data_IF_961124101043
#
_entry.id   IF_961124101043
#
_cell.length_a   1.000
_cell.length_b   1.000
_cell.length_c   1.000
_cell.angle_alpha   90.00
_cell.angle_beta   90.00
_cell.angle_gamma   90.00
#
_symmetry.space_group_name_H-M   'P 1'
#
loop_
_entity.id
_entity.type
_entity.pdbx_description
1 polymer ?
#
# COMPACT_ATOMS: atom_id res chain seq x y z
N UNK A 1 18.01 -12.38 7.97
CA UNK A 1 17.11 -11.37 6.65
C UNK A 1 15.68 -11.34 7.15
N UNK A 2 15.29 -10.06 7.20
CA UNK A 2 14.26 -9.97 7.31
C UNK A 2 13.36 -9.89 5.66
N UNK A 3 11.99 -10.56 5.84
CA UNK A 3 11.31 -11.08 4.36
C UNK A 3 10.97 -9.36 3.72
N UNK A 4 11.09 -7.82 4.14
CA UNK A 4 11.45 -7.00 3.10
C UNK A 4 12.51 -6.51 3.31
N UNK A 5 13.49 -7.07 3.14
CA UNK A 5 15.22 -6.85 2.51
C UNK A 5 14.83 -7.59 0.99
N UNK A 6 13.93 -8.43 1.12
CA UNK A 6 14.12 -8.85 -0.54
C UNK A 6 12.65 -9.31 -1.14
N UNK A 7 12.04 -8.33 -0.87
CA UNK A 7 11.14 -7.32 -1.41
C UNK A 7 11.36 -6.88 -2.60
N UNK A 8 11.05 -7.65 -3.63
CA UNK A 8 11.50 -6.22 -5.16
C UNK A 8 10.10 -5.33 -4.94
N UNK A 9 10.27 -4.16 -4.87
CA UNK A 9 9.59 -3.27 -5.20
C UNK A 9 9.31 -2.70 -6.73
N UNK A 10 8.06 -2.78 -6.77
CA UNK A 10 8.22 -2.02 -8.17
C UNK A 10 8.62 -0.88 -8.81
N UNK A 11 9.50 -0.99 -10.03
CA UNK A 11 10.36 0.58 -10.67
C UNK A 11 9.63 1.79 -9.67
N UNK A 12 10.18 2.52 -9.58
CA UNK A 12 10.07 4.14 -9.34
C UNK A 12 9.03 4.41 -8.20
N UNK A 13 8.77 3.10 -7.15
CA UNK A 13 8.19 2.90 -5.69
C UNK A 13 9.86 2.94 -4.62
N UNK A 14 9.62 3.63 -3.50
CA UNK A 14 10.26 3.74 -2.45
C UNK A 14 10.10 3.23 -1.13
N UNK A 15 10.06 2.42 -0.68
CA UNK A 15 9.79 1.77 0.68
C UNK A 15 10.05 3.14 1.97
N UNK A 16 9.20 3.28 2.75
CA UNK A 16 9.19 4.18 4.37
C UNK A 16 9.93 3.51 4.84
N UNK A 17 10.43 4.49 5.86
CA UNK A 17 11.26 3.94 7.15
C UNK A 17 10.21 2.63 8.00
N UNK A 18 10.73 1.77 8.62
CA UNK A 18 9.95 0.64 8.85
C UNK A 18 9.91 1.24 10.52
N UNK A 19 8.15 1.42 10.65
CA UNK A 19 7.97 1.83 12.03
C UNK A 19 7.59 0.47 13.12
N UNK A 20 7.93 -0.84 12.50
CA UNK A 20 7.76 -2.14 13.13
C UNK A 20 5.71 -2.07 12.97
N UNK A 21 5.05 -1.29 13.06
CA UNK A 21 3.77 -1.59 13.24
C UNK A 21 2.72 -0.71 11.76
N UNK A 22 4.01 -0.13 11.28
CA UNK A 22 2.99 -0.16 9.57
C UNK A 22 4.39 -0.23 8.58
N UNK A 23 3.85 -0.57 7.24
CA UNK A 23 5.19 -0.96 6.27
C UNK A 23 4.19 0.37 5.08
N UNK A 24 5.18 1.03 4.84
CA UNK A 24 4.59 2.23 3.68
C UNK A 24 5.44 2.22 1.83
N UNK A 25 5.20 2.39 1.07
CA UNK A 25 5.82 2.27 -0.06
C UNK A 25 5.19 3.44 -1.11
N UNK A 26 5.99 4.31 -1.16
CA UNK A 26 5.64 5.90 -1.62
C UNK A 26 6.36 5.81 -2.96
N UNK A 27 5.51 6.00 -4.14
CA UNK A 27 5.94 6.54 -5.03
C UNK A 27 7.09 7.62 -5.30
N UNK A 28 7.89 7.48 -6.06
CA UNK A 28 9.28 8.66 -6.37
C UNK A 28 8.47 10.33 -6.71
N UNK A 29 7.16 10.14 -6.98
CA UNK A 29 6.71 11.38 -7.67
C UNK A 29 6.11 12.56 -6.39
N UNK A 30 5.92 11.78 -5.37
CA UNK A 30 4.90 11.69 -3.90
C UNK A 30 3.46 11.90 -4.39
N UNK A 31 3.06 11.37 -5.46
CA UNK A 31 1.68 11.14 -5.69
C UNK A 31 0.88 10.35 -4.84
N UNK A 32 1.64 9.07 -4.83
CA UNK A 32 0.74 7.61 -4.32
C UNK A 32 1.43 7.00 -3.12
N UNK A 33 0.66 6.76 -2.48
CA UNK A 33 1.44 6.09 -1.08
C UNK A 33 0.39 4.81 -1.15
N UNK A 34 1.24 3.37 -0.77
CA UNK A 34 0.42 2.21 -0.07
C UNK A 34 0.75 2.26 1.21
N UNK A 35 0.00 1.62 1.96
CA UNK A 35 0.19 1.74 3.70
C UNK A 35 -0.52 0.00 4.10
N UNK A 36 0.37 -0.77 4.91
CA UNK A 36 -0.10 -1.39 5.26
C UNK A 36 -0.13 -1.63 7.11
N UNK A 37 -1.22 -1.25 7.90
CA UNK A 37 -0.66 -0.71 9.35
C UNK A 37 -1.56 -1.98 10.17
N UNK A 38 -0.87 -2.20 11.17
CA UNK A 38 -0.95 -3.51 11.89
C UNK A 38 -2.22 -2.81 13.02
N UNK A 39 -2.86 -3.58 13.05
CA UNK A 39 -4.02 -3.39 13.80
C UNK A 39 -4.01 -3.52 15.44
N UNK A 40 -4.08 -2.93 16.30
CA UNK A 40 -4.25 -2.73 17.78
C UNK A 40 -5.06 -3.58 18.31
N UNK A 41 -5.46 -4.40 17.74
CA UNK A 41 -7.21 -4.79 18.74
C UNK A 41 -7.17 -6.15 18.56
N UNK A 42 -5.89 -6.92 18.24
CA UNK A 42 -5.97 -8.47 17.96
C UNK A 42 -4.55 -9.21 18.82
N UNK A 43 -4.48 -9.07 20.01
CA UNK A 43 -3.24 -9.89 20.71
C UNK A 43 -3.32 -11.15 20.20
N UNK A 44 -2.09 -11.49 19.50
CA UNK A 44 -1.91 -13.09 19.09
C UNK A 44 -2.19 -13.58 17.46
N UNK A 45 -2.90 -12.54 16.23
CA UNK A 45 -2.31 -12.79 15.04
C UNK A 45 -2.69 -11.34 14.47
N UNK A 46 -1.60 -10.34 14.12
CA UNK A 46 -1.60 -9.04 14.02
C UNK A 46 -2.23 -8.83 12.77
N UNK A 47 -3.07 -8.48 12.47
CA UNK A 47 -3.61 -8.49 11.59
C UNK A 47 -3.68 -6.80 10.87
N UNK A 48 -3.13 -6.66 9.68
CA UNK A 48 -2.69 -5.68 8.77
C UNK A 48 -3.57 -5.23 7.81
N UNK A 49 -3.88 -3.36 7.98
CA UNK A 49 -5.03 -3.19 7.26
C UNK A 49 -4.24 -2.74 5.73
N UNK A 50 -4.82 -2.46 5.01
CA UNK A 50 -4.38 -2.05 3.70
C UNK A 50 -4.89 -0.90 3.14
N UNK A 51 -4.76 0.12 2.82
CA UNK A 51 -4.48 1.31 2.73
C UNK A 51 -3.84 1.92 1.28
N UNK A 52 -4.37 2.75 0.72
CA UNK A 52 -3.91 3.36 -0.71
C UNK A 52 -4.71 5.01 -0.41
N UNK A 53 -3.56 5.53 -0.85
CA UNK A 53 -3.13 6.94 -1.16
C UNK A 53 -3.06 7.51 -2.20
N UNK A 54 -3.67 8.68 -2.63
CA UNK A 54 -3.49 9.14 -3.85
C UNK A 54 -3.34 10.71 -3.46
N UNK A 55 -2.70 11.48 -3.37
CA UNK A 55 -2.28 13.09 -3.59
C UNK A 55 -3.11 13.72 -4.65
N UNK A 56 -3.99 14.39 -4.12
CA UNK A 56 -4.37 15.70 -5.30
C UNK A 56 -3.77 16.85 -5.41
N UNK A 57 -3.68 17.17 -6.52
CA UNK A 57 -2.97 18.85 -6.81
C UNK A 57 -3.96 20.11 -5.89
N UNK A 58 -2.78 20.28 -4.52
CA UNK A 58 -3.54 21.37 -3.60
C UNK A 58 -3.16 20.56 -2.20
N UNK A 59 -2.00 18.94 -2.12
CA UNK A 59 -1.81 18.48 -1.13
C UNK A 59 -2.79 17.76 -0.32
N UNK A 60 -3.75 17.65 -0.93
CA UNK A 60 -5.03 17.07 0.13
C UNK A 60 -4.78 15.48 -0.54
N UNK A 61 -4.43 14.82 0.82
CA UNK A 61 -4.53 13.07 -0.10
C UNK A 61 -6.13 12.56 0.67
N UNK A 62 -6.33 11.29 0.27
CA UNK A 62 -7.33 10.53 0.64
C UNK A 62 -7.00 8.88 0.70
N UNK A 63 -6.62 8.83 2.13
CA UNK A 63 -6.19 7.30 2.20
C UNK A 63 -7.86 6.44 1.85
N UNK A 64 -7.65 5.37 1.46
CA UNK A 64 -8.71 4.74 1.13
C UNK A 64 -8.51 3.35 1.76
N UNK A 65 -9.16 2.67 2.66
CA UNK A 65 -8.98 0.84 2.99
C UNK A 65 -9.65 0.29 1.79
N UNK A 66 -8.87 -0.86 1.93
CA UNK A 66 -8.19 -1.46 0.26
C UNK A 66 -8.85 -3.01 0.83
N UNK A 67 -8.30 -3.48 1.66
CA UNK A 67 -8.16 -4.55 2.52
C UNK A 67 -7.71 -5.14 3.54
N UNK A 68 -7.69 -6.16 4.16
CA UNK A 68 -7.18 -6.83 5.67
C UNK A 68 -6.45 -7.88 5.53
N UNK A 69 -5.25 -8.42 5.47
CA UNK A 69 -4.52 -9.32 5.66
C UNK A 69 -3.89 -10.00 6.93
N UNK A 70 -3.74 -11.20 7.58
CA UNK A 70 -3.51 -11.70 8.59
C UNK A 70 -1.72 -11.72 8.98
N UNK A 71 -1.33 -11.30 7.85
CA UNK A 71 0.19 -11.57 8.82
C UNK A 71 0.71 -10.38 7.89
N UNK A 72 2.32 -9.97 8.41
CA UNK A 72 3.25 -9.19 7.85
C UNK A 72 3.65 -9.16 6.75
N UNK A 73 3.80 -11.02 6.26
CA UNK A 73 4.91 -11.14 5.11
C UNK A 73 3.69 -10.93 3.80
N UNK A 74 1.93 -11.62 4.33
CA UNK A 74 1.08 -11.12 3.22
C UNK A 74 0.82 -9.67 3.12
N UNK A 75 0.95 -8.65 4.01
CA UNK A 75 0.91 -7.73 4.23
C UNK A 75 1.55 -7.06 2.76
N UNK A 76 3.02 -7.42 2.82
CA UNK A 76 4.16 -7.04 2.22
C UNK A 76 3.70 -7.26 0.65
N UNK A 77 3.13 -8.67 0.54
CA UNK A 77 3.05 -8.92 -1.12
C UNK A 77 1.93 -8.40 -2.02
N UNK A 78 1.20 -7.82 -0.67
CA UNK A 78 -0.70 -7.07 -1.26
C UNK A 78 0.20 -5.67 -1.32
N UNK A 79 0.77 -5.15 -0.47
CA UNK A 79 1.54 -3.87 -1.14
C UNK A 79 1.86 -3.78 -2.65
N UNK A 80 2.93 -4.56 -2.93
CA UNK A 80 3.30 -4.79 -4.21
C UNK A 80 2.11 -4.68 -5.10
N UNK A 81 1.34 -5.56 -5.12
CA UNK A 81 0.24 -5.51 -5.42
C UNK A 81 -0.26 -4.48 -6.00
N UNK A 82 -0.90 -3.91 -5.02
CA UNK A 82 -1.51 -2.69 -4.88
C UNK A 82 -1.17 -1.61 -5.65
N UNK A 83 0.46 -1.62 -5.34
CA UNK A 83 1.57 -0.46 -6.03
C UNK A 83 1.12 -0.91 -7.32
N UNK A 84 1.51 -1.68 -8.09
CA UNK A 84 1.13 -2.46 -9.48
C UNK A 84 -0.56 -2.16 -9.75
N UNK A 85 -1.16 -2.46 -9.46
CA UNK A 85 -2.18 -2.24 -9.99
C UNK A 85 -2.65 -0.84 -10.09
N UNK A 86 -2.18 -0.11 -9.07
CA UNK A 86 -2.33 1.36 -8.95
C UNK A 86 -1.63 2.69 -9.84
N UNK A 87 -0.78 1.71 -10.69
CA UNK A 87 0.17 2.19 -11.86
C UNK A 87 -0.76 1.62 -13.16
N UNK A 88 -0.97 0.38 -13.37
CA UNK A 88 -1.94 0.34 -13.93
C UNK A 88 -3.25 1.13 -14.45
N UNK A 89 -3.90 1.47 -13.52
CA UNK A 89 -4.81 1.97 -13.57
C UNK A 89 -5.05 3.67 -13.74
N UNK A 90 -4.01 4.37 -13.10
CA UNK A 90 -3.79 5.60 -13.03
C UNK A 90 -2.90 5.93 -14.10
N UNK A 91 -2.05 5.04 -15.36
CA UNK A 91 -1.66 5.22 -16.75
C UNK A 91 -2.72 5.33 -17.54
N UNK A 92 -4.09 4.66 -17.32
CA UNK A 92 -5.35 4.98 -17.95
C UNK A 92 -6.23 5.99 -17.81
N UNK A 93 -5.72 7.04 -17.05
CA UNK A 93 -6.80 7.97 -16.17
C UNK A 93 -7.53 8.02 -15.45
N UNK A 94 -7.76 6.94 -14.93
CA UNK A 94 -8.59 6.23 -13.80
C UNK A 94 -8.31 6.97 -12.99
N UNK A 95 -9.54 6.84 -12.01
CA UNK A 95 -9.77 7.67 -10.65
C UNK A 95 -9.04 6.77 -9.46
N UNK A 96 -8.67 7.48 -8.68
CA UNK A 96 -8.37 6.22 -7.61
C UNK A 96 -9.44 5.43 -6.50
N UNK A 97 -10.55 5.54 -6.97
CA UNK A 97 -11.57 4.62 -6.93
C UNK A 97 -11.49 3.47 -7.38
N UNK A 98 -11.36 3.47 -9.24
CA UNK A 98 -11.45 2.90 -9.91
C UNK A 98 -9.70 1.56 -9.28
N UNK A 99 -8.76 2.47 -8.99
CA UNK A 99 -7.55 1.28 -8.10
C UNK A 99 -8.14 0.22 -6.94
N UNK A 100 -8.90 1.16 -6.24
CA UNK A 100 -9.73 0.18 -5.32
C UNK A 100 -10.72 -0.71 -5.27
N UNK A 101 -11.32 -0.35 -6.80
CA UNK A 101 -11.99 -1.21 -7.37
C UNK A 101 -11.15 -2.81 -8.02
N UNK A 102 -10.58 -2.26 -8.78
CA UNK A 102 -9.50 -3.39 -9.60
C UNK A 102 -8.49 -4.11 -8.92
N UNK A 103 -8.04 -3.81 -7.65
CA UNK A 103 -7.16 -4.60 -6.74
C UNK A 103 -8.30 -5.66 -5.79
N UNK A 104 -9.71 -5.38 -5.86
CA UNK A 104 -10.44 -6.55 -4.90
C UNK A 104 -11.53 -7.51 -5.72
N UNK A 105 -11.25 -7.11 -7.34
CA UNK A 105 -11.79 -8.11 -8.24
C UNK A 105 -10.72 -8.82 -8.71
#
# INVERSE_FOLDING_TARGET
MSALETADFPDGWERSPDRGREIAMERRDGRMTVRAIRSALTDGDGSWNLQFEHGVENGYSAARPVGQVRTRKAAVAELVSLAETAEAQLDEGSSPDDVVRAFRN
#
